data_IF_716036095005
#
_entry.id   IF_716036095005
#
_cell.length_a   1.000
_cell.length_b   1.000
_cell.length_c   1.000
_cell.angle_alpha   90.00
_cell.angle_beta   90.00
_cell.angle_gamma   90.00
#
_symmetry.space_group_name_H-M   'P 1'
#
loop_
_entity.id
_entity.type
_entity.pdbx_description
1 polymer ?
#
# COMPACT_ATOMS: atom_id res chain seq x y z
N UNK A 1 -51.05 42.30 8.55
CA UNK A 1 -50.29 41.92 7.40
C UNK A 1 -48.80 41.22 8.19
N UNK A 2 -48.85 40.10 7.42
CA UNK A 2 -47.92 39.06 8.09
C UNK A 2 -46.72 39.38 6.60
N UNK A 3 -45.23 39.82 7.17
CA UNK A 3 -44.36 40.04 6.29
C UNK A 3 -43.41 38.60 6.62
N UNK A 4 -43.58 38.11 4.72
CA UNK A 4 -43.07 37.27 4.21
C UNK A 4 -41.53 38.08 3.75
N UNK A 5 -40.46 37.97 4.39
CA UNK A 5 -38.78 37.88 4.23
C UNK A 5 -38.87 36.88 3.44
N UNK A 6 -39.02 36.86 1.96
CA UNK A 6 -38.39 36.07 0.96
C UNK A 6 -36.86 36.44 1.05
N UNK A 7 -36.18 35.02 2.27
CA UNK A 7 -34.87 35.28 2.26
C UNK A 7 -33.88 34.58 1.09
N UNK A 8 -33.48 35.32 0.35
CA UNK A 8 -32.75 35.36 -0.66
C UNK A 8 -31.75 34.09 -0.57
N UNK A 9 -31.49 33.24 -1.45
CA UNK A 9 -30.85 31.67 -1.06
C UNK A 9 -28.79 33.01 -0.68
N UNK A 10 -28.57 34.41 -0.83
CA UNK A 10 -27.08 34.86 -0.55
C UNK A 10 -27.61 34.92 1.29
N UNK A 11 -28.64 35.13 1.59
CA UNK A 11 -29.18 35.99 3.24
C UNK A 11 -28.93 34.36 3.64
N UNK A 12 -29.87 33.04 3.64
CA UNK A 12 -29.45 32.16 4.75
C UNK A 12 -27.97 31.47 4.20
N UNK A 13 -27.25 31.81 3.35
CA UNK A 13 -25.71 31.23 3.60
C UNK A 13 -24.80 32.30 4.53
N UNK A 14 -25.11 33.80 4.90
CA UNK A 14 -24.66 34.68 5.31
C UNK A 14 -25.18 33.82 6.71
N UNK A 15 -26.66 33.54 7.04
CA UNK A 15 -27.14 32.82 8.64
C UNK A 15 -25.97 31.91 8.61
N UNK A 16 -25.88 30.92 8.15
CA UNK A 16 -25.06 29.90 8.07
C UNK A 16 -23.80 30.05 8.08
N UNK A 17 -23.26 30.82 7.98
CA UNK A 17 -21.81 31.34 7.97
C UNK A 17 -21.73 31.99 9.04
N UNK A 18 -22.46 32.87 9.52
CA UNK A 18 -22.51 32.91 11.11
C UNK A 18 -22.24 32.51 12.04
N UNK A 19 -23.67 31.51 11.74
CA UNK A 19 -23.54 30.49 13.40
C UNK A 19 -22.43 29.83 13.21
N UNK A 20 -22.09 29.00 11.88
CA UNK A 20 -20.42 28.14 12.35
C UNK A 20 -19.51 29.29 12.72
N UNK A 21 -19.47 30.39 12.75
CA UNK A 21 -18.23 31.21 13.40
C UNK A 21 -18.62 31.22 14.65
N UNK A 22 -19.79 31.62 15.15
CA UNK A 22 -20.00 31.17 16.23
C UNK A 22 -20.17 30.42 16.88
N UNK A 23 -20.35 29.14 16.25
CA UNK A 23 -20.37 27.75 16.80
C UNK A 23 -18.52 26.91 17.20
N UNK A 24 -18.11 27.76 16.10
CA UNK A 24 -16.13 27.70 15.87
C UNK A 24 -15.75 28.61 17.50
N UNK A 25 -15.53 29.45 17.44
CA UNK A 25 -15.71 30.59 18.61
C UNK A 25 -15.94 29.58 19.87
N UNK A 26 -17.29 29.30 20.21
CA UNK A 26 -17.43 28.60 21.54
C UNK A 26 -16.76 27.31 21.57
N UNK A 27 -16.58 26.10 20.73
CA UNK A 27 -15.45 25.31 20.33
C UNK A 27 -13.76 25.95 21.20
N UNK A 28 -13.74 26.68 20.40
CA UNK A 28 -12.33 27.35 20.58
C UNK A 28 -12.10 27.32 21.99
N UNK A 29 -13.21 28.47 22.97
CA UNK A 29 -13.23 28.71 24.28
C UNK A 29 -13.49 27.81 25.25
N UNK A 30 -14.30 26.44 24.98
CA UNK A 30 -13.87 25.14 25.45
C UNK A 30 -12.95 24.57 25.31
N UNK A 31 -12.37 24.37 24.37
CA UNK A 31 -10.92 24.18 24.47
C UNK A 31 -9.40 24.58 25.10
N UNK A 32 -9.93 26.13 25.38
CA UNK A 32 -8.95 26.71 25.93
C UNK A 32 -9.13 26.21 27.38
N UNK A 33 -10.84 26.22 28.12
CA UNK A 33 -10.68 25.65 29.60
C UNK A 33 -10.86 24.33 29.60
N UNK A 34 -10.38 23.62 28.53
CA UNK A 34 -10.20 22.21 28.93
C UNK A 34 -8.51 21.88 29.51
N UNK A 35 -7.66 22.68 28.37
CA UNK A 35 -6.53 23.08 28.36
C UNK A 35 -5.88 23.45 29.68
N UNK A 36 -6.66 25.15 30.69
CA UNK A 36 -6.48 25.45 31.39
C UNK A 36 -6.85 24.15 32.67
N UNK A 37 -7.71 23.33 32.94
CA UNK A 37 -8.13 22.61 34.05
C UNK A 37 -7.27 21.33 33.74
N UNK A 38 -6.12 21.10 33.14
CA UNK A 38 -5.16 19.97 33.17
C UNK A 38 -5.41 18.58 33.31
N UNK A 39 -6.26 18.52 32.77
CA UNK A 39 -7.24 17.20 32.73
C UNK A 39 -6.56 16.58 31.38
N UNK A 40 -6.10 15.33 31.67
CA UNK A 40 -5.80 14.46 30.25
C UNK A 40 -6.79 14.73 29.20
N UNK A 41 -6.32 15.56 28.03
CA UNK A 41 -6.85 15.07 26.39
C UNK A 41 -7.11 13.87 26.29
N UNK A 42 -8.81 14.22 26.34
CA UNK A 42 -9.40 12.42 25.99
C UNK A 42 -9.13 11.94 24.45
N UNK A 43 -8.37 10.79 24.53
CA UNK A 43 -8.47 10.17 23.39
C UNK A 43 -9.26 10.34 21.79
N UNK A 44 -8.38 11.21 21.06
CA UNK A 44 -9.12 11.33 20.02
C UNK A 44 -9.85 10.70 19.66
N UNK A 45 -11.15 10.68 19.12
CA UNK A 45 -12.39 10.20 18.48
C UNK A 45 -11.91 10.16 16.71
N UNK A 46 -11.06 9.42 16.25
CA UNK A 46 -10.44 9.23 14.42
C UNK A 46 -11.41 8.01 14.06
N UNK A 47 -11.49 7.82 12.88
CA UNK A 47 -11.73 6.48 12.37
C UNK A 47 -11.18 5.62 12.86
N UNK A 48 -9.86 5.39 12.95
CA UNK A 48 -9.44 3.94 13.53
C UNK A 48 -9.33 3.62 14.90
N UNK A 49 -9.87 5.20 15.73
CA UNK A 49 -10.63 4.27 17.26
C UNK A 49 -11.84 4.11 16.98
N UNK A 50 -12.48 4.78 16.20
CA UNK A 50 -13.83 4.24 16.28
C UNK A 50 -14.09 3.28 14.87
N UNK A 51 -13.39 2.51 14.69
CA UNK A 51 -13.14 1.28 13.99
C UNK A 51 -13.88 -0.02 14.63
N UNK A 52 -15.32 -0.27 13.73
CA UNK A 52 -15.75 -1.67 14.21
C UNK A 52 -15.23 -2.73 14.86
N UNK A 53 -14.45 -3.29 15.83
CA UNK A 53 -14.34 -4.43 15.72
C UNK A 53 -14.26 -5.72 15.03
N UNK A 54 -13.33 -6.07 14.56
CA UNK A 54 -13.57 -7.40 13.81
C UNK A 54 -13.33 -8.43 14.16
N UNK A 55 -13.59 -9.30 13.94
CA UNK A 55 -13.71 -10.69 14.81
C UNK A 55 -12.29 -11.67 14.16
N UNK A 56 -11.62 -11.39 12.93
CA UNK A 56 -11.41 -12.03 11.93
C UNK A 56 -9.80 -11.18 12.31
N UNK A 57 -9.42 -10.39 13.28
CA UNK A 57 -8.10 -10.02 13.74
C UNK A 57 -7.67 -10.92 14.68
N UNK A 58 -6.45 -11.49 14.57
CA UNK A 58 -5.61 -12.95 14.78
C UNK A 58 -4.06 -12.00 15.08
N UNK A 59 -3.68 -12.10 16.34
CA UNK A 59 -2.03 -12.24 16.57
C UNK A 59 -1.23 -12.65 15.36
N UNK A 60 0.06 -12.42 15.10
CA UNK A 60 0.68 -12.84 13.96
C UNK A 60 1.73 -14.05 14.62
N UNK A 61 1.78 -13.88 15.94
CA UNK A 61 2.59 -15.62 16.84
C UNK A 61 1.49 -16.51 17.16
N UNK A 62 0.30 -16.47 16.24
CA UNK A 62 -0.87 -17.84 16.18
C UNK A 62 -0.43 -18.69 15.82
N UNK A 63 -0.51 -19.69 16.70
CA UNK A 63 0.07 -21.17 16.39
C UNK A 63 -0.97 -21.58 15.25
N UNK A 64 -1.96 -21.79 15.31
CA UNK A 64 -2.69 -21.76 14.06
C UNK A 64 -2.93 -21.26 12.64
N UNK A 65 -2.57 -20.27 12.92
CA UNK A 65 -2.09 -19.33 11.64
C UNK A 65 -1.06 -19.82 11.25
N UNK A 66 0.32 -20.26 11.94
CA UNK A 66 1.80 -20.27 11.72
C UNK A 66 1.38 -21.90 10.53
N UNK A 67 0.49 -22.86 11.16
CA UNK A 67 0.65 -24.08 10.82
C UNK A 67 0.23 -23.82 8.90
N UNK A 68 -1.15 -23.14 9.37
CA UNK A 68 -1.57 -22.58 7.73
C UNK A 68 -0.32 -22.26 6.80
N UNK A 69 0.24 -21.24 7.05
CA UNK A 69 1.61 -20.67 6.41
C UNK A 69 2.54 -21.88 6.20
N UNK A 70 2.86 -22.46 6.85
CA UNK A 70 4.22 -23.21 7.00
C UNK A 70 3.71 -24.24 5.70
N UNK A 71 2.38 -24.90 5.38
CA UNK A 71 1.94 -25.36 4.28
C UNK A 71 1.35 -24.93 3.18
N UNK A 72 1.31 -24.03 3.26
CA UNK A 72 0.50 -23.14 1.87
C UNK A 72 1.32 -23.17 0.73
N UNK A 73 0.97 -22.79 -0.47
CA UNK A 73 1.21 -22.43 -1.39
C UNK A 73 2.59 -21.61 -1.91
N UNK A 74 3.00 -21.07 -0.75
CA UNK A 74 3.64 -20.05 -0.67
C UNK A 74 5.00 -20.16 0.14
N UNK A 75 5.22 -21.35 0.81
CA UNK A 75 6.03 -21.86 1.80
C UNK A 75 7.38 -22.11 1.15
N UNK A 76 7.59 -22.34 0.53
CA UNK A 76 8.71 -22.46 -0.37
C UNK A 76 9.40 -21.40 -0.62
N UNK A 77 8.71 -20.18 -0.94
CA UNK A 77 9.57 -18.93 -1.07
C UNK A 77 9.94 -18.07 0.30
N UNK A 78 8.99 -19.01 1.50
CA UNK A 78 9.08 -18.29 2.71
C UNK A 78 10.01 -18.81 3.40
N UNK A 79 10.75 -20.46 2.98
CA UNK A 79 11.44 -21.32 3.35
C UNK A 79 12.66 -21.11 2.94
N UNK A 80 12.87 -20.25 1.72
CA UNK A 80 14.03 -19.78 0.87
C UNK A 80 14.26 -20.81 -0.18
N UNK A 81 13.56 -22.14 -0.01
CA UNK A 81 13.94 -22.95 -1.24
C UNK A 81 13.97 -22.41 -2.84
N UNK A 82 12.97 -21.81 -2.99
CA UNK A 82 12.43 -21.05 -4.05
C UNK A 82 12.94 -19.43 -4.03
N UNK A 83 13.81 -18.95 -4.90
CA UNK A 83 14.32 -17.44 -5.27
C UNK A 83 13.12 -16.79 -5.71
N UNK A 84 12.32 -16.06 -5.55
CA UNK A 84 11.31 -15.05 -6.56
C UNK A 84 12.42 -14.82 -7.77
N UNK A 85 11.03 -15.21 -8.87
CA UNK A 85 11.66 -14.72 -10.35
C UNK A 85 10.45 -14.34 -10.92
N UNK A 86 10.04 -12.85 -11.10
CA UNK A 86 8.93 -12.27 -11.06
C UNK A 86 8.92 -11.94 -12.95
N UNK A 87 8.00 -12.55 -13.60
CA UNK A 87 7.16 -11.75 -15.01
C UNK A 87 6.45 -10.40 -14.83
N UNK A 88 7.01 -9.60 -15.06
CA UNK A 88 6.53 -8.10 -15.11
C UNK A 88 5.93 -7.75 -16.44
N UNK A 89 4.70 -7.64 -16.74
CA UNK A 89 4.13 -7.33 -18.59
C UNK A 89 3.09 -6.26 -18.24
N UNK A 90 2.75 -5.84 -19.14
CA UNK A 90 1.63 -4.64 -19.48
C UNK A 90 0.53 -4.73 -20.12
N UNK A 91 -0.66 -4.48 -19.91
CA UNK A 91 -1.39 -4.67 -21.01
C UNK A 91 -1.30 -4.57 -22.15
N UNK A 92 -2.05 -4.66 -23.45
CA UNK A 92 -1.93 -3.97 -24.98
C UNK A 92 -2.10 -2.63 -25.44
N UNK A 93 -1.16 -1.95 -26.09
CA UNK A 93 -1.26 -0.50 -26.27
C UNK A 93 -1.33 0.56 -25.63
N UNK A 94 -0.79 0.66 -24.08
CA UNK A 94 -0.51 1.31 -22.81
C UNK A 94 0.54 2.59 -23.84
N UNK A 95 -0.31 3.75 -22.42
CA UNK A 95 0.77 4.68 -22.55
C UNK A 95 2.11 4.81 -22.27
N UNK A 96 2.98 5.65 -22.68
CA UNK A 96 4.47 5.75 -22.03
C UNK A 96 4.44 5.98 -20.63
N UNK A 97 3.68 6.77 -20.40
CA UNK A 97 3.65 6.73 -18.88
C UNK A 97 3.57 5.62 -18.05
N UNK A 98 2.57 4.47 -18.72
CA UNK A 98 2.28 3.40 -17.48
C UNK A 98 2.99 2.36 -18.06
N UNK A 99 4.18 2.62 -19.56
CA UNK A 99 5.38 2.12 -19.16
C UNK A 99 6.30 2.53 -18.09
N UNK A 100 6.67 3.71 -18.47
CA UNK A 100 7.86 4.30 -17.15
C UNK A 100 7.66 4.15 -16.09
N UNK A 101 5.97 3.87 -15.25
CA UNK A 101 5.82 2.98 -14.15
C UNK A 101 6.32 1.60 -14.44
N UNK A 102 6.44 0.60 -15.15
CA UNK A 102 6.82 -0.78 -15.40
C UNK A 102 8.15 -0.93 -15.14
N UNK A 103 8.75 0.04 -15.78
CA UNK A 103 10.04 0.10 -15.91
C UNK A 103 10.84 0.93 -14.42
N UNK A 104 10.32 1.53 -13.58
CA UNK A 104 10.15 2.20 -12.23
C UNK A 104 10.10 0.86 -11.50
N UNK A 105 9.22 0.59 -11.26
CA UNK A 105 8.33 -0.72 -10.36
C UNK A 105 9.68 -2.10 -10.74
N UNK A 106 9.94 -2.29 -12.02
CA UNK A 106 10.99 -3.30 -12.26
C UNK A 106 12.69 -3.27 -11.33
N UNK A 107 12.75 -2.29 -11.40
CA UNK A 107 13.82 -1.41 -10.53
C UNK A 107 13.82 -1.34 -9.39
N UNK A 108 12.59 -1.48 -8.65
CA UNK A 108 12.48 -1.95 -7.40
C UNK A 108 12.54 -2.73 -6.83
N UNK A 109 11.34 -3.62 -7.23
CA UNK A 109 11.36 -5.16 -6.81
C UNK A 109 12.61 -6.19 -7.64
N UNK A 110 13.21 -6.67 -6.88
CA UNK A 110 14.72 -7.85 -7.27
C UNK A 110 13.49 -8.76 -7.90
N UNK A 111 14.94 -8.82 -9.10
CA UNK A 111 14.37 -10.28 -10.38
C UNK A 111 12.99 -9.80 -10.55
N UNK A 112 13.26 -8.78 -11.12
CA UNK A 112 11.63 -8.53 -12.21
C UNK A 112 12.43 -8.38 -13.57
N UNK A 113 11.64 -9.32 -14.15
CA UNK A 113 11.96 -9.48 -16.01
C UNK A 113 10.54 -8.44 -16.43
N UNK A 114 10.61 -7.40 -16.78
CA UNK A 114 10.19 -6.72 -17.79
C UNK A 114 10.15 -6.99 -19.04
N UNK A 115 8.50 -7.53 -19.51
CA UNK A 115 8.62 -7.73 -21.34
C UNK A 115 7.37 -7.48 -21.73
N UNK A 116 7.09 -6.46 -22.55
CA UNK A 116 5.63 -6.37 -23.32
C UNK A 116 5.36 -7.91 -23.98
N UNK A 117 3.65 -7.91 -23.82
CA UNK A 117 2.84 -8.40 -23.98
C UNK A 117 2.46 -9.32 -25.75
N UNK A 118 2.91 -7.95 -26.40
CA UNK A 118 2.79 -8.40 -28.08
C UNK A 118 1.44 -9.05 -28.36
N UNK A 119 0.32 -8.79 -27.42
CA UNK A 119 -0.96 -9.13 -28.02
C UNK A 119 -1.29 -10.59 -27.51
N UNK A 120 -0.09 -11.51 -26.82
CA UNK A 120 -0.65 -12.40 -26.54
C UNK A 120 -1.17 -12.30 -25.01
N UNK A 121 -2.60 -13.37 -25.40
CA UNK A 121 -3.52 -13.88 -23.73
C UNK A 121 -2.89 -14.44 -22.57
N UNK A 122 -3.13 -13.30 -21.09
CA UNK A 122 -2.27 -14.25 -19.99
C UNK A 122 -2.76 -15.67 -19.84
N UNK A 123 -3.96 -15.89 -19.97
CA UNK A 123 -4.07 -17.24 -20.56
C UNK A 123 -2.77 -18.64 -20.96
N UNK A 124 -2.42 -17.47 -22.30
CA UNK A 124 -1.09 -18.55 -22.67
C UNK A 124 0.58 -18.14 -22.06
N UNK A 125 0.55 -17.15 -21.17
CA UNK A 125 1.60 -16.73 -21.02
C UNK A 125 2.32 -17.10 -19.29
N UNK A 126 0.77 -17.54 -18.61
CA UNK A 126 0.72 -18.54 -17.61
C UNK A 126 2.55 -19.83 -17.95
N UNK A 127 1.44 -20.94 -18.71
CA UNK A 127 2.20 -21.99 -18.85
C UNK A 127 3.73 -21.58 -19.24
N UNK A 128 3.40 -20.72 -20.52
CA UNK A 128 5.35 -20.30 -20.65
C UNK A 128 6.00 -19.88 -19.60
N UNK A 129 5.42 -19.19 -18.74
CA UNK A 129 6.26 -18.16 -17.34
C UNK A 129 6.51 -20.01 -16.44
N UNK A 130 5.66 -20.47 -16.33
CA UNK A 130 5.66 -21.43 -15.30
C UNK A 130 6.92 -22.71 -15.62
N UNK A 131 6.79 -22.83 -17.23
CA UNK A 131 8.05 -23.83 -17.93
C UNK A 131 9.60 -22.68 -17.98
N UNK A 132 9.81 -21.53 -17.97
CA UNK A 132 11.14 -20.68 -17.56
C UNK A 132 10.62 -20.38 -15.83
N UNK A 133 10.28 -20.72 -15.26
CA UNK A 133 10.85 -21.42 -14.13
C UNK A 133 10.15 -20.11 -13.13
N UNK A 134 9.66 -18.97 -13.45
CA UNK A 134 9.12 -18.07 -12.58
C UNK A 134 7.82 -18.14 -12.16
N UNK A 135 7.99 -17.62 -10.83
CA UNK A 135 7.00 -17.72 -9.30
C UNK A 135 6.12 -17.01 -9.12
N UNK A 136 6.03 -15.71 -9.96
CA UNK A 136 4.95 -15.23 -10.27
C UNK A 136 4.84 -14.24 -11.55
N UNK A 137 3.82 -13.86 -12.03
CA UNK A 137 3.22 -12.93 -13.29
C UNK A 137 2.41 -11.78 -12.40
N UNK A 138 3.29 -10.72 -13.10
CA UNK A 138 2.56 -9.35 -12.24
C UNK A 138 2.07 -8.96 -14.13
N UNK A 139 0.77 -8.19 -13.70
CA UNK A 139 0.29 -7.43 -14.53
C UNK A 139 -0.45 -6.27 -14.42
N UNK A 140 -0.12 -5.57 -15.00
CA UNK A 140 -0.58 -3.73 -14.80
C UNK A 140 -1.07 -3.30 -16.19
N UNK A 141 -2.65 -3.40 -15.56
CA UNK A 141 -3.54 -2.97 -17.18
C UNK A 141 -3.71 -1.20 -16.78
N UNK A 142 -3.91 -0.70 -17.95
CA UNK A 142 -4.24 0.88 -17.77
C UNK A 142 -6.20 0.52 -18.34
N UNK A 143 -6.55 1.94 -18.23
CA UNK A 143 -7.81 2.30 -18.46
C UNK A 143 -7.98 4.20 -18.48
N UNK A 144 -8.25 4.05 -19.22
CA UNK A 144 -8.48 6.04 -20.42
C UNK A 144 -6.95 6.61 -19.97
N UNK A 145 -5.92 5.85 -20.57
CA UNK A 145 -4.27 6.70 -20.50
C UNK A 145 -4.17 6.06 -18.69
N UNK A 146 -4.66 5.75 -17.68
CA UNK A 146 -3.86 5.46 -16.67
C UNK A 146 -4.11 4.39 -15.71
N UNK A 147 -2.95 3.93 -15.36
CA UNK A 147 -2.77 2.88 -14.68
C UNK A 147 -3.89 2.46 -13.35
N UNK A 148 -4.90 1.07 -13.70
CA UNK A 148 -5.48 0.82 -12.90
C UNK A 148 -5.64 -0.50 -12.41
N UNK A 149 -5.19 -0.96 -12.90
CA UNK A 149 -5.23 -2.54 -12.37
C UNK A 149 -3.62 -3.08 -12.20
N UNK A 150 -3.62 -4.04 -11.25
CA UNK A 150 -2.19 -4.72 -10.77
C UNK A 150 -3.11 -6.12 -10.61
N UNK A 151 -2.69 -6.98 -11.40
CA UNK A 151 -3.00 -8.20 -11.01
C UNK A 151 -1.91 -8.98 -10.98
N UNK A 152 -1.59 -10.18 -9.50
CA UNK A 152 -0.28 -10.72 -9.29
C UNK A 152 -1.06 -12.03 -9.36
N UNK A 153 -0.92 -12.79 -10.04
CA UNK A 153 -0.61 -14.46 -10.14
C UNK A 153 0.49 -15.21 -9.64
N UNK A 154 0.49 -16.16 -8.36
CA UNK A 154 1.82 -17.05 -8.18
C UNK A 154 1.51 -18.01 -8.90
N UNK A 155 2.66 -18.50 -9.27
CA UNK A 155 3.12 -19.98 -9.87
C UNK A 155 3.87 -20.59 -8.99
N UNK A 156 3.57 -21.99 -9.42
CA UNK A 156 2.72 -22.70 -10.78
C UNK A 156 1.23 -22.95 -10.56
N UNK A 157 0.90 -23.03 -9.37
CA UNK A 157 -0.13 -23.42 -8.47
C UNK A 157 -1.00 -22.58 -7.32
N UNK A 158 -0.60 -21.63 -7.35
CA UNK A 158 -0.22 -20.01 -6.14
C UNK A 158 -1.58 -19.25 -6.24
N UNK A 159 -2.28 -18.67 -5.81
CA UNK A 159 -3.26 -17.88 -6.14
C UNK A 159 -3.13 -16.27 -6.79
N UNK A 160 -4.42 -16.13 -7.50
CA UNK A 160 -4.50 -15.11 -7.94
C UNK A 160 -5.31 -13.57 -6.94
N UNK A 161 -4.25 -12.40 -6.83
CA UNK A 161 -4.35 -11.58 -5.95
C UNK A 161 -4.75 -10.22 -7.23
N UNK A 162 -6.15 -9.59 -6.91
CA UNK A 162 -5.86 -8.63 -7.90
C UNK A 162 -6.25 -7.11 -7.24
N UNK A 163 -5.72 -5.95 -7.37
CA UNK A 163 -5.77 -5.28 -6.49
C UNK A 163 -5.96 -3.76 -7.91
N UNK A 164 -6.67 -2.76 -7.37
CA UNK A 164 -7.32 -1.47 -8.05
C UNK A 164 -5.91 -1.18 -7.47
N UNK A 165 -5.35 -0.57 -8.71
CA UNK A 165 -4.13 0.50 -8.65
C UNK A 165 -4.51 2.29 -8.71
N UNK A 166 -4.06 3.17 -7.94
CA UNK A 166 -4.75 4.50 -7.60
C UNK A 166 -3.51 5.48 -7.30
N UNK A 167 -3.54 6.82 -8.05
CA UNK A 167 -2.50 7.69 -7.13
C UNK A 167 -0.77 7.58 -7.69
N UNK A 168 -0.79 6.67 -8.95
CA UNK A 168 0.06 6.36 -9.51
C UNK A 168 1.35 7.75 -9.99
N UNK A 169 2.35 7.87 -9.33
CA UNK A 169 3.14 9.56 -9.38
C UNK A 169 4.93 8.60 -9.69
N UNK A 170 5.37 8.57 -10.85
CA UNK A 170 6.52 8.90 -11.35
C UNK A 170 7.07 9.23 -10.55
N UNK A 171 8.66 8.73 -10.50
CA UNK A 171 9.47 9.19 -9.27
C UNK A 171 9.86 10.79 -10.01
N UNK A 172 10.08 10.92 -11.24
CA UNK A 172 10.22 12.29 -12.02
C UNK A 172 9.31 13.15 -11.91
N UNK A 173 8.19 13.06 -11.14
CA UNK A 173 6.89 13.89 -10.64
C UNK A 173 7.06 14.26 -9.18
N UNK A 174 8.11 13.59 -8.44
CA UNK A 174 8.02 13.87 -7.36
C UNK A 174 8.99 15.31 -7.32
N UNK A 175 8.44 15.93 -6.17
CA UNK A 175 9.16 17.14 -5.91
C UNK A 175 10.23 16.94 -4.62
N UNK A 176 11.31 17.67 -5.22
CA UNK A 176 12.56 17.60 -3.99
C UNK A 176 13.65 18.50 -4.40
N UNK A 177 14.72 19.21 -3.47
CA UNK A 177 15.41 20.54 -3.88
C UNK A 177 16.89 19.04 -3.67
N UNK A 178 16.79 18.17 -3.60
CA UNK A 178 18.24 17.09 -4.04
C UNK A 178 17.41 16.50 -5.65
N UNK A 179 18.45 16.81 -6.40
CA UNK A 179 18.24 15.69 -7.94
C UNK A 179 18.36 14.16 -7.32
N UNK A 180 17.21 13.50 -7.27
CA UNK A 180 17.50 12.13 -7.52
C UNK A 180 18.78 11.02 -7.49
N UNK A 181 19.26 10.54 -6.11
CA UNK A 181 19.96 10.14 -6.38
C UNK A 181 19.55 8.75 -7.31
N UNK A 182 19.92 8.07 -8.17
CA UNK A 182 19.45 6.92 -8.68
C UNK A 182 19.22 5.80 -7.91
N UNK A 183 18.24 4.90 -8.03
CA UNK A 183 18.49 3.69 -7.12
C UNK A 183 19.46 3.04 -7.45
N UNK A 184 20.31 2.50 -6.65
CA UNK A 184 21.35 1.85 -6.39
C UNK A 184 21.35 0.74 -6.97
N UNK A 185 22.22 0.27 -8.46
CA UNK A 185 21.75 -0.64 -8.80
C UNK A 185 22.59 -1.86 -7.52
N UNK A 186 22.22 -3.19 -7.43
CA UNK A 186 22.45 -4.03 -6.15
C UNK A 186 22.65 -4.12 -4.85
N UNK A 187 21.75 -3.11 -4.36
CA UNK A 187 21.28 -2.66 -3.07
C UNK A 187 19.51 -3.44 -2.63
N UNK A 188 19.57 -4.96 -2.11
CA UNK A 188 18.36 -5.36 -1.76
C UNK A 188 18.10 -4.29 -0.83
N UNK A 189 16.50 -3.97 -1.18
CA UNK A 189 15.62 -3.24 -0.67
C UNK A 189 15.39 -4.44 0.77
N UNK A 190 15.24 -3.70 2.10
CA UNK A 190 14.35 -3.91 3.25
C UNK A 190 12.73 -4.24 2.84
N UNK A 191 11.62 -4.90 2.90
CA UNK A 191 10.76 -4.73 3.19
C UNK A 191 9.64 -4.88 4.51
N UNK A 192 8.80 -3.52 4.30
CA UNK A 192 8.17 -3.02 5.54
C UNK A 192 6.59 -3.58 5.36
N UNK A 193 6.15 -4.20 6.10
CA UNK A 193 4.39 -4.17 5.69
C UNK A 193 3.88 -3.80 7.25
N UNK A 194 2.94 -3.41 6.89
CA UNK A 194 2.52 -2.45 8.14
C UNK A 194 0.62 -2.56 8.46
N UNK A 195 0.18 -2.46 9.88
CA UNK A 195 -1.22 -2.54 10.11
C UNK A 195 -2.08 -3.87 9.06
N UNK A 196 -1.33 -4.88 8.36
CA UNK A 196 -1.81 -6.15 8.13
C UNK A 196 -2.88 -6.63 9.35
N UNK A 197 -3.56 -6.45 9.97
CA UNK A 197 -4.24 -7.65 10.93
C UNK A 197 -5.12 -8.29 10.83
N UNK A 198 -6.00 -8.35 9.85
CA UNK A 198 -6.86 -9.19 9.83
C UNK A 198 -6.53 -10.85 8.96
N UNK A 199 -7.21 -11.59 9.59
CA UNK A 199 -7.20 -12.73 8.37
C UNK A 199 -6.53 -12.81 6.62
N UNK A 200 -7.75 -11.85 6.44
CA UNK A 200 -7.17 -11.37 4.85
C UNK A 200 -6.12 -10.56 4.61
N UNK A 201 -6.19 -9.72 5.60
CA UNK A 201 -4.72 -8.99 5.94
C UNK A 201 -3.39 -9.32 5.73
N UNK A 202 -3.26 -10.64 6.94
CA UNK A 202 -2.21 -11.29 6.75
C UNK A 202 -2.08 -11.97 5.42
N UNK A 203 -3.26 -12.62 4.97
CA UNK A 203 -2.97 -13.55 3.54
C UNK A 203 -2.92 -13.12 2.50
N UNK A 204 -3.21 -11.23 2.48
CA UNK A 204 -2.80 -10.54 1.15
C UNK A 204 -1.16 -10.15 1.71
N UNK A 205 -0.79 -9.45 3.09
CA UNK A 205 1.24 -9.32 3.40
C UNK A 205 1.35 -10.53 2.96
N UNK A 206 1.08 -11.63 3.37
CA UNK A 206 1.62 -13.00 2.66
C UNK A 206 1.74 -12.96 0.85
N UNK A 207 1.26 -12.57 0.41
CA UNK A 207 1.15 -12.45 -0.79
C UNK A 207 2.15 -11.44 -1.19
N UNK A 208 2.10 -10.39 -1.06
CA UNK A 208 2.92 -9.38 -1.20
C UNK A 208 4.47 -9.76 -0.62
N UNK A 209 4.30 -10.50 0.07
CA UNK A 209 5.33 -10.85 0.72
C UNK A 209 6.47 -11.81 -0.08
N UNK A 210 5.85 -12.12 -0.82
CA UNK A 210 6.38 -13.73 -1.42
C UNK A 210 6.66 -13.29 -2.86
N UNK A 211 7.01 -11.68 -2.98
CA UNK A 211 7.16 -11.04 -4.11
C UNK A 211 8.56 -10.56 -3.93
N UNK A 212 9.18 -10.80 -2.82
CA UNK A 212 10.34 -10.19 -2.44
C UNK A 212 11.50 -11.41 -1.80
N UNK A 213 12.59 -11.76 -2.16
CA UNK A 213 13.60 -12.41 -2.07
C UNK A 213 13.78 -12.46 -0.63
N UNK A 214 13.77 -13.51 0.46
CA UNK A 214 13.89 -13.98 1.86
C UNK A 214 14.98 -12.42 2.49
N UNK A 215 16.17 -12.09 1.60
CA UNK A 215 17.32 -11.28 2.15
C UNK A 215 16.27 -9.72 2.23
N UNK A 216 15.26 -9.38 1.47
CA UNK A 216 14.15 -8.59 1.73
C UNK A 216 13.73 -8.52 3.12
N UNK A 217 13.24 -9.48 3.67
CA UNK A 217 12.67 -9.99 4.86
C UNK A 217 13.43 -10.06 6.42
N UNK A 218 15.08 -10.22 5.95
CA UNK A 218 16.03 -10.00 6.89
C UNK A 218 16.63 -8.30 7.11
N UNK A 219 17.04 -8.67 8.86
CA UNK A 219 17.91 -7.44 9.10
C UNK A 219 18.31 -6.74 8.24
N UNK A 220 18.05 -5.25 8.41
CA UNK A 220 18.17 -4.03 7.47
C UNK A 220 19.62 -3.97 7.34
N UNK A 221 20.74 -3.44 6.42
CA UNK A 221 21.84 -3.27 6.80
C UNK A 221 21.67 -1.64 6.53
N UNK A 222 22.91 -1.21 7.07
CA UNK A 222 23.48 0.34 7.67
C UNK A 222 23.24 1.01 6.47
N UNK A 223 22.93 0.45 4.79
CA UNK A 223 22.74 1.21 4.25
C UNK A 223 21.81 0.66 3.34
N UNK A 224 20.68 0.88 3.54
CA UNK A 224 19.39 0.05 3.15
C UNK A 224 18.74 0.68 2.16
N UNK A 225 17.96 0.50 1.37
CA UNK A 225 16.50 0.93 0.50
C UNK A 225 15.79 0.26 1.55
N UNK A 226 14.52 0.51 1.36
CA UNK A 226 13.16 0.12 2.40
C UNK A 226 11.75 0.64 1.45
N UNK A 227 11.06 -0.49 1.29
CA UNK A 227 10.04 -0.90 0.28
C UNK A 227 9.10 -0.66 1.34
N UNK A 228 8.19 -0.03 1.25
CA UNK A 228 7.03 -0.05 2.54
C UNK A 228 5.38 0.08 2.13
N UNK A 229 4.72 -1.27 2.39
CA UNK A 229 3.36 -1.63 2.27
C UNK A 229 2.75 -1.56 3.40
N UNK A 230 2.02 0.23 3.66
CA UNK A 230 1.49 0.69 4.53
C UNK A 230 -0.08 0.55 4.40
N UNK A 231 -0.65 -0.51 5.48
CA UNK A 231 -2.22 -0.40 5.42
C UNK A 231 -2.87 0.23 5.97
N UNK A 232 -3.77 1.06 5.37
CA UNK A 232 -4.67 2.36 6.42
C UNK A 232 -6.34 2.33 5.60
N UNK A 233 -6.94 1.29 6.15
CA UNK A 233 -8.48 1.65 6.12
C UNK A 233 -8.42 0.87 4.83
N UNK A 234 -7.78 -0.11 4.25
CA UNK A 234 -8.02 -0.82 3.38
C UNK A 234 -7.25 -0.34 1.76
N UNK A 235 -6.65 0.70 2.10
CA UNK A 235 -5.68 1.11 1.92
C UNK A 235 -4.21 0.80 1.82
N UNK A 236 -3.86 0.02 0.65
CA UNK A 236 -2.12 -0.02 0.91
C UNK A 236 -1.47 1.27 0.22
N UNK A 237 -0.79 1.80 0.54
CA UNK A 237 0.32 2.39 0.53
C UNK A 237 1.53 2.38 -0.10
N UNK A 238 1.90 2.33 -1.31
CA UNK A 238 3.37 1.98 -1.55
C UNK A 238 4.50 3.08 -1.64
N UNK A 239 5.27 2.82 -0.81
CA UNK A 239 6.57 3.92 -0.58
C UNK A 239 7.44 3.20 -0.66
N UNK A 240 8.77 4.04 -1.03
CA UNK A 240 10.28 3.01 -1.31
C UNK A 240 11.24 4.51 -1.29
N UNK A 241 11.91 4.19 -0.05
CA UNK A 241 12.61 5.06 0.43
C UNK A 241 14.50 4.58 0.67
N UNK A 242 15.20 5.72 0.58
CA UNK A 242 16.53 5.07 1.17
C UNK A 242 16.89 5.88 2.28
N UNK A 243 17.20 5.10 3.40
CA UNK A 243 17.66 5.70 4.72
C UNK A 243 19.44 5.56 5.15
N UNK A 244 19.37 6.64 5.65
CA UNK A 244 21.01 6.68 6.42
C UNK A 244 21.16 6.89 7.10
N UNK A 245 21.27 5.99 8.20
CA UNK A 245 22.01 6.81 9.72
C UNK A 245 22.71 7.44 9.32
N UNK A 246 23.04 8.28 10.19
CA UNK A 246 23.77 9.98 10.65
C UNK A 246 23.60 10.11 11.91
N UNK A 247 25.08 10.31 12.68
CA UNK A 247 25.32 10.61 13.64
C UNK A 247 24.99 12.31 13.49
N UNK A 248 24.47 13.07 14.79
CA UNK A 248 24.59 14.13 14.67
C UNK A 248 25.72 14.93 15.38
N UNK A 249 26.61 15.14 14.27
CA UNK A 249 28.00 15.98 14.86
C UNK A 249 27.65 16.61 16.36
N UNK A 250 28.80 17.10 17.18
CA UNK A 250 28.63 17.70 18.33
C UNK A 250 28.71 19.19 18.56
N UNK A 251 29.11 19.51 16.94
CA UNK A 251 29.46 21.16 17.01
C UNK A 251 27.68 22.09 16.63
N UNK A 252 26.97 21.01 15.94
CA UNK A 252 25.44 21.99 15.88
C UNK A 252 24.93 22.07 16.67
N UNK A 253 24.97 20.67 17.84
CA UNK A 253 23.90 20.86 18.80
C UNK A 253 24.89 21.60 20.25
N UNK A 254 24.87 22.85 20.72
CA UNK A 254 25.37 23.25 21.91
C UNK A 254 25.14 22.95 22.98
N UNK A 255 26.23 21.47 22.90
CA UNK A 255 26.51 20.68 24.39
C UNK A 255 25.94 18.73 24.46
N UNK A 256 25.34 18.63 23.57
CA UNK A 256 24.10 17.67 24.00
C UNK A 256 24.88 15.90 22.98
N UNK A 257 25.24 15.33 23.98
CA UNK A 257 25.56 14.20 23.19
C UNK A 257 24.74 13.52 21.45
N UNK A 258 25.94 13.12 20.50
CA UNK A 258 25.62 12.71 18.97
C UNK A 258 24.36 12.07 18.82
N UNK A 259 22.99 12.60 18.92
CA UNK A 259 21.88 11.79 18.29
C UNK A 259 21.82 11.31 17.31
N UNK A 260 21.91 10.08 17.26
CA UNK A 260 21.75 9.15 16.26
C UNK A 260 19.96 9.82 15.17
N UNK A 261 20.38 10.14 14.58
CA UNK A 261 18.89 10.07 13.23
C UNK A 261 19.08 9.35 12.29
N UNK A 262 17.88 9.07 11.68
CA UNK A 262 17.46 8.44 9.74
C UNK A 262 17.12 9.10 9.20
N UNK A 263 18.04 9.81 8.27
CA UNK A 263 17.78 10.55 7.14
C UNK A 263 17.28 9.93 6.02
N UNK A 264 15.89 9.92 5.90
CA UNK A 264 15.35 9.32 4.73
C UNK A 264 14.96 10.01 3.43
N UNK A 265 14.95 9.33 2.48
CA UNK A 265 14.71 10.46 1.47
C UNK A 265 13.61 9.26 0.33
N UNK A 266 12.84 9.99 -0.43
CA UNK A 266 11.70 8.85 -1.19
C UNK A 266 12.80 8.89 -2.63
N UNK A 267 12.83 7.64 -2.98
CA UNK A 267 13.19 7.24 -4.20
C UNK A 267 12.83 6.81 -5.32
N UNK A 268 11.52 5.56 -5.17
CA UNK A 268 10.76 5.14 -6.17
C UNK A 268 9.33 6.02 -6.30
N UNK A 269 8.68 4.93 -7.41
CA UNK A 269 7.42 5.40 -7.44
C UNK A 269 6.39 5.55 -6.08
N UNK A 270 5.52 6.90 -6.21
CA UNK A 270 4.24 6.51 -5.35
C UNK A 270 2.88 6.12 -6.01
N UNK A 271 2.23 4.97 -5.41
CA UNK A 271 1.06 4.28 -5.61
C UNK A 271 0.32 3.57 -4.78
N UNK A 272 -1.18 3.64 -4.55
CA UNK A 272 -1.90 3.34 -3.87
C UNK A 272 -2.60 2.04 -4.29
N UNK A 273 -2.40 0.77 -3.45
CA UNK A 273 -3.47 -0.78 -3.68
C UNK A 273 -4.30 -0.78 -3.08
N UNK A 274 -5.73 -1.10 -3.80
CA UNK A 274 -7.08 -1.42 -3.19
C UNK A 274 -7.01 -2.64 -3.27
N UNK A 275 -7.36 -3.90 -2.43
CA UNK A 275 -7.83 -5.43 -3.04
C UNK A 275 -8.96 -5.45 -3.24
N UNK A 276 -9.12 -6.24 -4.38
CA UNK A 276 -10.25 -6.36 -4.93
C UNK A 276 -10.78 -7.58 -4.77
N UNK A 277 -10.23 -8.66 -5.18
CA UNK A 277 -10.17 -9.90 -5.09
C UNK A 277 -9.03 -10.85 -4.88
N UNK A 278 -9.26 -11.53 -4.22
CA UNK A 278 -8.15 -13.33 -4.27
C UNK A 278 -8.95 -14.39 -4.83
N UNK A 279 -8.30 -14.69 -5.41
CA UNK A 279 -8.65 -16.17 -6.00
C UNK A 279 -7.72 -17.02 -5.98
N UNK A 280 -8.33 -18.38 -5.71
CA UNK A 280 -7.67 -19.82 -5.95
C UNK A 280 -6.91 -20.13 -7.01
N UNK A 281 -5.58 -20.67 -7.10
CA UNK A 281 -4.85 -21.10 -7.82
C UNK A 281 -4.77 -19.34 -8.95
N UNK A 282 -3.83 -19.98 -10.14
CA UNK A 282 -3.83 -19.42 -11.00
C UNK A 282 -4.80 -18.46 -11.66
N UNK A 283 -4.29 -17.18 -12.58
CA UNK A 283 -5.31 -16.27 -13.20
C UNK A 283 -6.22 -17.22 -13.92
N UNK A 284 -7.76 -17.19 -13.52
CA UNK A 284 -8.37 -17.60 -14.91
C UNK A 284 -9.88 -16.83 -14.62
N UNK A 285 -10.57 -16.42 -15.25
CA UNK A 285 -11.56 -15.70 -15.71
C UNK A 285 -13.10 -16.50 -15.76
N UNK A 286 -12.75 -17.44 -16.11
CA UNK A 286 -14.31 -17.76 -16.40
C UNK A 286 -14.40 -18.87 -15.46
N UNK A 287 -13.98 -19.40 -14.75
CA UNK A 287 -14.34 -20.69 -13.52
C UNK A 287 -13.67 -20.60 -12.81
N UNK A 288 -12.75 -19.32 -12.29
CA UNK A 288 -12.13 -19.42 -11.17
C UNK A 288 -12.86 -19.05 -9.69
N UNK A 289 -12.37 -20.13 -9.00
CA UNK A 289 -13.05 -20.21 -7.46
C UNK A 289 -12.26 -18.69 -6.78
N UNK A 290 -12.70 -17.76 -6.00
CA UNK A 290 -13.01 -17.14 -5.32
C UNK A 290 -12.60 -17.07 -3.75
N UNK A 291 -10.99 -17.32 -3.17
CA UNK A 291 -11.47 -16.78 -1.37
C UNK A 291 -11.79 -16.01 -0.96
N UNK A 292 -11.96 -14.69 -1.81
CA UNK A 292 -12.51 -13.49 -1.53
C UNK A 292 -12.82 -12.50 -2.61
N UNK A 293 -13.76 -11.68 -2.56
CA UNK A 293 -14.26 -10.55 -3.48
C UNK A 293 -14.56 -9.78 -3.37
N UNK A 294 -14.06 -8.23 -3.41
CA UNK A 294 -14.62 -6.90 -2.41
C UNK A 294 -16.06 -6.44 -3.12
N UNK A 295 -17.28 -6.87 -2.55
CA UNK A 295 -18.50 -6.63 -3.21
C UNK A 295 -19.34 -5.21 -2.78
N UNK A 296 -19.38 -4.12 -3.69
CA UNK A 296 -19.43 -2.75 -3.24
C UNK A 296 -20.88 -2.61 -2.15
N UNK A 297 -22.17 -3.85 -2.19
CA UNK A 297 -22.75 -3.91 -1.24
C UNK A 297 -22.68 -4.27 -0.58
N UNK A 298 -22.02 -5.04 0.44
CA UNK A 298 -21.53 -4.69 1.73
C UNK A 298 -20.80 -4.06 2.19
N UNK A 299 -19.42 -4.07 1.64
CA UNK A 299 -18.50 -3.32 2.26
C UNK A 299 -18.64 -2.11 1.88
N UNK A 300 -19.43 -1.57 1.23
CA UNK A 300 -19.74 0.07 1.05
C UNK A 300 -20.56 0.69 2.14
N UNK A 301 -21.57 -0.41 3.05
CA UNK A 301 -22.44 0.18 4.09
C UNK A 301 -21.68 0.75 5.10
N UNK A 302 -20.54 0.42 5.80
CA UNK A 302 -19.90 1.24 6.58
C UNK A 302 -18.27 2.11 6.52
N UNK A 303 -19.07 2.96 7.17
CA UNK A 303 -17.52 3.75 6.66
C UNK A 303 -16.58 3.64 8.00
N UNK A 304 -16.50 2.53 8.76
CA UNK A 304 -16.18 2.54 10.18
C UNK A 304 -15.04 0.50 9.63
N UNK A 305 -16.13 0.02 8.69
CA UNK A 305 -15.32 -1.42 8.67
C UNK A 305 -14.39 -1.51 7.83
N UNK A 306 -13.28 -2.12 7.86
CA UNK A 306 -12.21 -2.39 7.03
C UNK A 306 -11.93 -4.05 7.31
N UNK A 307 -11.28 -4.55 5.97
CA UNK A 307 -10.99 -5.87 5.63
C UNK A 307 -10.02 -6.43 6.13
N UNK A 308 -8.89 -5.37 5.80
CA UNK A 308 -6.98 -5.92 5.90
C UNK A 308 -6.30 -5.19 7.29
#
# INVERSE_FOLDING_TARGET
MRDRKETTRHHQREIKLKEKIKKAKEQRLERKKKKESGKPAGIPQTLESLRTVDETIVPKDDPDLLMEQDSDELAEVFSGDRTPKLLLTFSDRVCPRTVGFCKELAKVIPNVYLKARWHLPVKKIIPKAIENGFTAVMIVNEDNKKANTLVVSHLPKGPTVTFRLSNVRLRREMRGRRRNKDIEPNVIPHLITSRFTTRLGLRTERLIGALFPDACRSAPTVHSRTVVFHNQRDFIFFRHFRYQRRTADAEENKGGRGKEYIAMNEVGPRFTLKLRSIQLGTFDSQFGDYEWVRKRSEIGKGRRTFVL
#
